data_IF_084422607467
#
_entry.id   IF_084422607467
#
_cell.length_a   1.000
_cell.length_b   1.000
_cell.length_c   1.000
_cell.angle_alpha   90.00
_cell.angle_beta   90.00
_cell.angle_gamma   90.00
#
_symmetry.space_group_name_H-M   'P 1'
#
loop_
_entity.id
_entity.type
_entity.pdbx_description
1 polymer ?
#
# COMPACT_ATOMS: atom_id res chain seq x y z
N UNK A 1 35.51 -6.50 16.01
CA UNK A 1 34.14 -6.37 15.26
C UNK A 1 33.06 -7.54 14.90
N UNK A 2 32.06 -7.92 15.38
CA UNK A 2 32.12 -9.49 15.67
C UNK A 2 31.11 -9.17 14.55
N UNK A 3 31.64 -9.95 13.25
CA UNK A 3 30.61 -10.27 12.22
C UNK A 3 29.23 -11.43 12.58
N UNK A 4 28.13 -10.83 12.16
CA UNK A 4 26.74 -11.04 12.40
C UNK A 4 26.43 -11.90 11.20
N UNK A 5 26.71 -13.27 11.60
CA UNK A 5 26.29 -14.26 10.54
C UNK A 5 24.79 -13.98 10.04
N UNK A 6 24.02 -14.36 9.08
CA UNK A 6 22.86 -14.23 8.61
C UNK A 6 22.90 -15.79 9.01
N UNK A 7 22.05 -16.18 10.01
CA UNK A 7 21.44 -17.60 9.60
C UNK A 7 20.00 -17.94 8.91
N UNK A 8 19.23 -16.70 8.59
CA UNK A 8 18.09 -17.65 8.33
C UNK A 8 17.40 -15.59 7.62
N UNK A 9 16.31 -16.09 7.24
CA UNK A 9 15.51 -15.26 6.43
C UNK A 9 13.86 -15.19 6.50
N UNK A 10 13.36 -14.47 6.96
CA UNK A 10 11.97 -15.00 7.34
C UNK A 10 11.06 -13.91 6.86
N UNK A 11 10.30 -14.45 5.86
CA UNK A 11 9.44 -13.43 5.34
C UNK A 11 7.94 -13.58 5.66
N UNK A 12 7.38 -12.49 6.33
CA UNK A 12 5.82 -12.46 7.09
C UNK A 12 5.31 -11.00 6.30
N UNK A 13 4.10 -11.27 6.25
CA UNK A 13 2.90 -10.23 6.15
C UNK A 13 3.07 -9.22 7.01
N UNK A 14 3.02 -7.72 7.14
CA UNK A 14 3.04 -6.63 7.36
C UNK A 14 1.86 -6.64 8.01
N UNK A 15 0.99 -6.47 9.37
CA UNK A 15 0.51 -5.41 10.02
C UNK A 15 -0.12 -4.43 9.45
N UNK A 16 -1.46 -3.84 9.59
CA UNK A 16 -1.76 -2.48 8.96
C UNK A 16 -1.09 -1.52 10.38
N UNK A 17 -0.97 -1.58 11.54
CA UNK A 17 -0.32 -1.20 12.10
C UNK A 17 1.03 -0.87 12.16
N UNK A 18 1.79 -2.15 11.65
CA UNK A 18 3.39 -2.20 11.27
C UNK A 18 3.61 -1.29 10.23
N UNK A 19 3.09 -1.30 8.73
CA UNK A 19 2.78 -0.37 7.66
C UNK A 19 2.55 1.14 8.41
N UNK A 20 2.03 1.62 9.20
CA UNK A 20 1.78 3.15 9.61
C UNK A 20 2.94 3.28 10.41
N UNK A 21 3.51 2.10 11.48
CA UNK A 21 4.80 2.74 12.08
C UNK A 21 6.22 3.17 10.81
N UNK A 22 5.50 2.21 10.01
CA UNK A 22 7.26 2.26 8.52
C UNK A 22 6.78 3.19 7.65
N UNK A 23 5.35 4.04 8.08
CA UNK A 23 5.26 4.82 7.31
C UNK A 23 5.84 6.69 7.40
N UNK A 24 6.40 7.07 6.59
CA UNK A 24 6.59 8.41 6.78
C UNK A 24 5.29 9.61 6.39
N UNK A 25 4.27 8.85 6.01
CA UNK A 25 2.81 9.67 5.95
C UNK A 25 1.95 8.97 5.34
N UNK A 26 1.17 9.62 5.07
CA UNK A 26 -0.47 9.10 4.84
C UNK A 26 -0.53 9.49 2.76
N UNK A 27 -0.80 8.88 1.79
CA UNK A 27 -0.63 9.51 0.76
C UNK A 27 -2.31 9.57 0.46
N UNK A 28 -2.91 10.91 0.27
CA UNK A 28 -4.43 11.01 0.21
C UNK A 28 -5.09 11.60 -1.28
N UNK A 29 -3.93 11.43 -2.39
CA UNK A 29 -4.70 11.80 -4.06
C UNK A 29 -3.85 10.94 -4.41
N UNK A 30 -4.96 10.32 -5.17
CA UNK A 30 -3.86 9.72 -6.60
C UNK A 30 -3.15 9.99 -7.50
N UNK A 31 -3.16 11.29 -7.71
CA UNK A 31 -1.86 12.28 -8.67
C UNK A 31 -0.45 12.11 -7.99
N UNK A 32 0.32 12.15 -9.10
CA UNK A 32 1.80 11.79 -9.42
C UNK A 32 2.42 12.73 -9.38
N UNK A 33 2.26 13.63 -10.57
CA UNK A 33 2.82 14.74 -11.46
C UNK A 33 2.00 15.90 -11.50
N UNK A 34 2.27 17.48 -11.11
CA UNK A 34 1.77 18.13 -12.30
C UNK A 34 2.34 18.57 -13.48
N UNK A 35 1.22 18.07 -14.75
CA UNK A 35 2.00 17.61 -16.06
C UNK A 35 2.33 19.37 -16.33
N UNK A 36 1.53 20.25 -15.80
CA UNK A 36 1.83 21.82 -16.08
C UNK A 36 3.69 22.24 -15.45
N UNK A 37 4.06 21.77 -14.72
CA UNK A 37 5.15 22.36 -13.67
C UNK A 37 6.18 21.26 -13.49
N UNK A 38 5.63 19.67 -13.56
CA UNK A 38 6.76 18.69 -13.64
C UNK A 38 6.59 18.78 -12.28
N UNK A 39 6.25 19.06 -11.37
CA UNK A 39 6.10 18.86 -9.81
C UNK A 39 5.55 17.81 -9.56
N UNK A 40 5.93 16.82 -8.32
CA UNK A 40 5.34 15.79 -7.66
C UNK A 40 4.14 16.90 -6.94
N UNK A 41 3.12 16.66 -7.13
CA UNK A 41 1.84 17.00 -6.43
C UNK A 41 1.53 16.61 -4.74
N UNK A 42 1.79 17.57 -4.09
CA UNK A 42 1.29 17.12 -2.28
C UNK A 42 0.13 16.17 -2.49
N UNK A 43 0.57 15.13 -1.44
CA UNK A 43 -0.13 14.35 -0.69
C UNK A 43 -0.30 13.29 -2.09
N UNK A 44 0.07 13.62 -2.65
CA UNK A 44 -0.11 12.32 -3.97
C UNK A 44 1.25 11.57 -3.63
N UNK A 45 1.21 10.43 -4.72
CA UNK A 45 1.87 9.85 -5.05
C UNK A 45 3.16 9.73 -5.16
N UNK A 46 3.74 10.77 -5.64
CA UNK A 46 5.51 11.40 -5.70
C UNK A 46 5.48 12.32 -4.26
N UNK A 47 4.75 12.43 -3.58
CA UNK A 47 4.96 13.58 -2.59
C UNK A 47 5.79 14.03 -1.67
N UNK A 48 6.83 15.02 -1.88
CA UNK A 48 8.40 15.44 -1.52
C UNK A 48 8.38 15.44 0.22
N UNK A 49 6.91 15.62 0.87
CA UNK A 49 6.79 15.93 2.15
C UNK A 49 7.26 14.53 2.69
N UNK A 50 6.23 13.28 1.77
CA UNK A 50 6.25 12.14 2.19
C UNK A 50 7.59 10.98 2.45
N UNK A 51 7.80 11.31 0.87
CA UNK A 51 8.98 10.44 0.57
C UNK A 51 10.79 11.23 0.45
N UNK A 52 10.27 12.33 0.34
CA UNK A 52 11.38 12.73 0.14
C UNK A 52 11.66 14.17 -1.10
N UNK A 53 12.92 14.88 -0.74
CA UNK A 53 12.92 16.00 -2.34
C UNK A 53 13.46 15.22 -3.51
N UNK A 54 12.87 15.33 -4.54
CA UNK A 54 13.30 15.12 -6.08
C UNK A 54 14.66 15.54 -6.40
N UNK A 55 15.29 16.94 -5.83
CA UNK A 55 16.42 16.99 -5.98
C UNK A 55 17.03 17.09 -4.48
N UNK A 56 18.67 16.72 -4.13
CA UNK A 56 18.90 17.08 -2.90
C UNK A 56 19.47 18.14 -2.48
N UNK A 57 18.99 18.69 -1.32
CA UNK A 57 19.00 19.53 -0.34
C UNK A 57 17.82 20.69 -1.28
N UNK A 58 17.48 20.29 -1.67
CA UNK A 58 16.37 21.28 -2.18
C UNK A 58 15.02 21.38 -1.59
N UNK A 59 13.99 22.21 -1.39
CA UNK A 59 12.88 22.17 -1.06
C UNK A 59 12.07 22.20 -1.94
N UNK A 60 10.85 22.25 -1.68
CA UNK A 60 9.52 21.65 -2.97
C UNK A 60 9.07 23.27 -3.59
N UNK A 61 8.84 24.16 -2.40
CA UNK A 61 9.33 25.82 -2.51
C UNK A 61 9.90 26.23 -3.55
N UNK A 62 11.06 25.98 -3.03
CA UNK A 62 12.23 26.62 -4.16
C UNK A 62 12.69 27.81 -2.74
N UNK A 63 12.71 27.92 -1.10
CA UNK A 63 13.27 28.51 -0.46
C UNK A 63 14.61 27.82 -0.07
N UNK A 64 14.73 26.80 0.04
CA UNK A 64 16.33 26.43 0.38
C UNK A 64 16.56 25.67 -1.06
N UNK A 65 16.64 26.51 -1.73
CA UNK A 65 17.35 26.35 -3.32
C UNK A 65 18.67 26.65 -3.20
N UNK A 66 19.49 25.72 -4.16
CA UNK A 66 21.00 26.21 -3.43
C UNK A 66 21.63 26.01 -2.32
N UNK A 67 21.19 25.96 -1.44
CA UNK A 67 21.66 25.83 0.17
C UNK A 67 22.38 24.73 0.28
N UNK A 68 22.81 23.77 -0.67
CA UNK A 68 23.55 22.47 0.05
C UNK A 68 23.38 21.94 1.01
N UNK A 69 24.49 21.11 2.00
CA UNK A 69 24.56 20.09 2.78
C UNK A 69 24.34 20.77 4.39
N UNK A 70 24.65 22.54 4.51
CA UNK A 70 24.41 23.34 6.02
C UNK A 70 23.07 23.02 6.41
N UNK A 71 21.88 23.03 5.66
CA UNK A 71 20.77 22.77 5.99
C UNK A 71 19.77 21.21 6.46
N UNK A 72 20.76 20.40 6.04
CA UNK A 72 20.04 19.20 6.18
C UNK A 72 20.09 19.01 7.08
N UNK A 73 17.97 18.25 6.79
CA UNK A 73 17.51 17.59 8.17
C UNK A 73 16.51 18.69 8.96
N UNK A 74 16.65 19.86 8.15
CA UNK A 74 15.38 20.82 8.74
C UNK A 74 14.55 20.75 7.59
N UNK A 75 13.26 20.75 8.60
CA UNK A 75 11.96 21.00 7.70
C UNK A 75 11.55 22.25 7.07
N UNK A 76 10.97 22.35 5.92
CA UNK A 76 11.15 23.42 5.74
C UNK A 76 9.52 23.91 6.08
N UNK A 77 9.40 24.82 6.95
CA UNK A 77 8.26 25.79 7.65
C UNK A 77 7.18 26.32 6.40
N UNK A 78 7.43 26.30 5.20
CA UNK A 78 6.31 27.14 4.09
C UNK A 78 5.66 25.76 3.12
N UNK A 79 6.84 24.75 3.12
CA UNK A 79 6.62 23.50 2.60
C UNK A 79 6.44 22.27 2.85
N UNK A 80 6.87 22.03 4.03
CA UNK A 80 6.77 20.74 5.21
C UNK A 80 7.96 19.55 4.30
N UNK A 81 8.12 19.83 3.71
CA UNK A 81 9.59 19.39 2.98
C UNK A 81 11.23 19.29 3.28
N UNK A 82 12.03 17.94 4.47
CA UNK A 82 13.11 18.31 4.69
C UNK A 82 13.81 18.14 3.54
N UNK A 83 14.86 19.29 3.96
CA UNK A 83 15.98 19.28 3.24
C UNK A 83 17.18 18.30 3.45
N UNK A 84 16.83 16.93 2.34
CA UNK A 84 17.96 16.45 2.68
C UNK A 84 18.19 15.32 1.57
N UNK A 85 19.22 14.51 1.24
CA UNK A 85 19.57 14.05 0.24
C UNK A 85 18.49 13.41 -0.21
N UNK A 86 18.43 12.79 -2.02
CA UNK A 86 17.13 12.85 -2.73
C UNK A 86 17.25 10.88 -2.57
N UNK A 87 18.41 10.70 -2.07
CA UNK A 87 18.28 8.93 -2.02
C UNK A 87 17.56 8.57 -0.99
N UNK A 88 16.76 9.03 0.02
CA UNK A 88 16.01 8.93 1.07
C UNK A 88 14.75 8.41 0.27
N UNK A 89 13.94 8.92 -0.72
CA UNK A 89 13.23 8.82 -1.61
C UNK A 89 12.92 6.86 -1.98
N UNK A 90 14.41 6.11 -2.41
CA UNK A 90 14.03 4.79 -2.26
C UNK A 90 13.98 4.29 -1.23
N UNK A 91 14.21 4.91 0.32
CA UNK A 91 14.26 4.31 1.66
C UNK A 91 13.04 4.35 2.69
N UNK A 92 12.07 5.60 2.03
CA UNK A 92 10.74 6.22 3.14
C UNK A 92 9.57 5.19 2.13
N UNK A 93 9.19 4.98 2.91
CA UNK A 93 7.44 3.98 2.92
C UNK A 93 6.76 5.31 3.06
N UNK A 94 5.15 5.04 2.28
CA UNK A 94 4.27 5.84 2.51
C UNK A 94 2.67 4.87 2.60
N UNK A 95 1.91 5.16 3.01
CA UNK A 95 0.55 4.32 3.39
C UNK A 95 -0.43 5.06 2.96
N UNK A 96 -1.37 3.90 2.51
CA UNK A 96 -2.76 4.62 1.65
C UNK A 96 -3.99 4.05 2.52
N UNK A 97 -4.61 4.33 3.54
CA UNK A 97 -5.83 4.23 4.18
C UNK A 97 -6.89 3.97 3.03
N UNK A 98 -7.28 2.21 3.33
CA UNK A 98 -8.44 1.95 2.86
C UNK A 98 -9.49 2.04 3.18
N UNK A 99 -10.60 2.74 2.23
CA UNK A 99 -12.30 2.91 2.71
C UNK A 99 -12.74 1.71 3.05
N UNK A 100 -12.08 0.63 3.24
CA UNK A 100 -12.65 -0.90 3.47
C UNK A 100 -11.59 -1.89 3.51
N UNK A 101 -11.51 -3.29 4.13
CA UNK A 101 -10.78 -4.03 4.00
C UNK A 101 -10.62 -4.94 2.91
N UNK A 102 -9.48 -4.99 2.58
CA UNK A 102 -9.56 -5.77 0.93
C UNK A 102 -8.68 -6.98 1.69
N UNK A 103 -9.08 -8.17 0.29
CA UNK A 103 -8.34 -9.52 0.31
C UNK A 103 -6.90 -9.38 0.05
N UNK A 104 -6.24 -9.92 0.30
CA UNK A 104 -4.61 -10.30 0.08
C UNK A 104 -4.74 -11.30 -1.17
N UNK A 105 -3.90 -11.12 -2.44
CA UNK A 105 -4.11 -12.18 -3.32
C UNK A 105 -3.47 -13.50 -2.87
N UNK A 106 -2.69 -13.54 -2.16
CA UNK A 106 -2.08 -14.54 -1.41
C UNK A 106 -3.08 -15.85 -0.71
N UNK A 107 -4.18 -15.40 -0.32
CA UNK A 107 -5.10 -16.28 0.38
C UNK A 107 -6.13 -16.69 -0.45
N UNK A 108 -6.58 -15.33 -1.58
CA UNK A 108 -7.29 -15.51 -2.59
C UNK A 108 -7.36 -16.60 -3.66
N UNK A 109 -6.01 -16.22 -4.18
CA UNK A 109 -5.16 -17.00 -5.54
C UNK A 109 -4.11 -18.19 -5.28
N UNK A 110 -3.92 -18.42 -4.17
CA UNK A 110 -2.71 -19.41 -3.77
C UNK A 110 -3.90 -20.88 -4.30
N UNK A 111 -2.78 -21.89 -4.50
CA UNK A 111 -3.33 -22.90 -5.10
C UNK A 111 -2.59 -24.23 -4.03
N UNK A 112 -3.91 -24.69 -2.85
CA UNK A 112 -4.97 -24.34 -3.47
C UNK A 112 -5.24 -22.82 -2.39
N UNK A 113 -6.70 -22.07 -2.80
CA UNK A 113 -7.12 -21.15 -2.53
C UNK A 113 -7.21 -20.86 -0.43
N UNK A 114 -7.02 -20.60 0.44
CA UNK A 114 -6.70 -20.63 1.55
C UNK A 114 -8.07 -20.14 2.19
N UNK A 115 -8.51 -19.24 1.24
CA UNK A 115 -10.10 -18.50 1.51
C UNK A 115 -11.33 -19.68 1.27
N UNK A 116 -10.65 -20.48 -0.19
CA UNK A 116 -12.09 -20.98 -0.49
C UNK A 116 -12.29 -21.92 0.40
N UNK A 117 -11.05 -22.79 1.00
CA UNK A 117 -10.89 -23.90 1.97
C UNK A 117 -11.67 -23.63 3.19
N UNK A 118 -11.26 -22.77 3.60
CA UNK A 118 -11.94 -21.68 4.80
C UNK A 118 -13.77 -21.69 4.79
N UNK A 119 -13.60 -21.07 4.15
CA UNK A 119 -15.51 -20.72 3.79
C UNK A 119 -16.02 -22.00 3.19
N UNK A 120 -15.49 -22.65 2.46
CA UNK A 120 -15.82 -24.04 2.10
C UNK A 120 -16.67 -23.52 0.57
N UNK A 121 -15.95 -22.43 0.09
CA UNK A 121 -16.92 -22.52 -1.57
C UNK A 121 -15.80 -22.17 -2.66
N UNK A 122 -16.81 -22.14 -3.60
CA UNK A 122 -15.75 -22.33 -4.75
C UNK A 122 -14.61 -20.88 -5.07
N UNK A 123 -13.38 -20.89 -5.55
CA UNK A 123 -12.62 -19.81 -5.98
C UNK A 123 -13.21 -18.57 -7.17
N UNK A 124 -13.84 -19.34 -7.95
CA UNK A 124 -15.06 -18.69 -9.02
C UNK A 124 -15.71 -17.85 -8.09
N UNK A 125 -16.53 -17.65 -7.10
CA UNK A 125 -17.58 -17.73 -6.56
C UNK A 125 -16.78 -16.01 -5.51
N UNK A 126 -15.66 -16.60 -4.79
CA UNK A 126 -15.51 -15.58 -4.17
C UNK A 126 -14.51 -14.43 -5.42
N UNK A 127 -13.77 -14.90 -6.15
CA UNK A 127 -13.69 -13.96 -7.38
C UNK A 127 -14.36 -12.96 -7.57
N UNK A 128 -15.93 -13.75 -7.51
CA UNK A 128 -17.09 -12.70 -8.16
C UNK A 128 -17.16 -11.77 -7.06
N UNK A 129 -17.25 -11.96 -5.65
CA UNK A 129 -17.19 -11.01 -4.55
C UNK A 129 -16.32 -10.02 -4.49
N UNK A 130 -14.79 -10.64 -4.66
CA UNK A 130 -13.88 -9.82 -3.92
C UNK A 130 -13.64 -8.60 -5.42
N UNK A 131 -14.23 -8.86 -6.64
CA UNK A 131 -13.60 -7.84 -7.76
C UNK A 131 -15.16 -7.65 -8.18
N UNK A 132 -16.25 -7.21 -6.80
CA UNK A 132 -17.52 -6.84 -7.34
C UNK A 132 -18.09 -6.80 -9.11
N UNK A 133 -18.19 -8.21 -9.52
CA UNK A 133 -18.72 -8.86 -10.58
C UNK A 133 -20.25 -8.43 -10.77
N UNK A 134 -20.78 -7.61 -11.80
CA UNK A 134 -22.38 -7.85 -11.95
C UNK A 134 -23.05 -8.50 -10.98
N UNK A 135 -23.90 -6.69 -11.01
CA UNK A 135 -25.15 -7.04 -9.32
C UNK A 135 -25.58 -8.48 -9.39
N UNK A 136 -26.44 -9.17 -9.92
CA UNK A 136 -27.21 -10.81 -9.92
C UNK A 136 -25.95 -11.98 -9.87
N UNK A 137 -24.82 -11.87 -10.20
CA UNK A 137 -23.46 -12.97 -9.96
C UNK A 137 -23.04 -12.73 -8.39
N UNK A 138 -22.98 -11.52 -8.47
CA UNK A 138 -22.11 -11.25 -6.78
C UNK A 138 -23.43 -11.25 -5.92
N UNK A 139 -24.15 -10.89 -5.59
CA UNK A 139 -25.52 -11.38 -5.11
C UNK A 139 -25.58 -12.55 -4.84
N UNK A 140 -25.90 -13.30 -6.07
CA UNK A 140 -25.57 -15.22 -5.62
C UNK A 140 -24.53 -15.78 -5.12
N UNK A 141 -23.04 -15.09 -5.46
CA UNK A 141 -22.11 -15.49 -4.88
C UNK A 141 -21.63 -15.11 -3.16
N UNK A 142 -21.92 -14.20 -2.94
CA UNK A 142 -22.58 -13.39 -1.92
C UNK A 142 -23.26 -14.06 -1.08
N UNK A 143 -24.49 -14.34 -1.37
CA UNK A 143 -25.90 -15.43 -0.13
C UNK A 143 -24.89 -17.04 -0.11
N UNK A 144 -24.22 -17.48 -1.54
CA UNK A 144 -23.31 -18.90 -1.32
C UNK A 144 -21.91 -18.61 -0.07
N UNK A 145 -21.47 -17.64 -0.18
CA UNK A 145 -20.19 -17.02 0.66
C UNK A 145 -20.91 -17.24 2.36
N UNK A 146 -21.56 -16.13 2.52
CA UNK A 146 -22.42 -15.65 3.90
C UNK A 146 -23.07 -16.79 4.41
N UNK A 147 -23.64 -17.75 3.46
CA UNK A 147 -24.71 -18.89 4.08
C UNK A 147 -23.69 -19.93 3.85
N UNK A 148 -22.88 -20.15 3.87
CA UNK A 148 -21.57 -21.40 3.94
C UNK A 148 -21.72 -22.74 3.00
N UNK A 149 -23.16 -22.96 2.29
CA UNK A 149 -23.81 -23.76 1.50
C UNK A 149 -23.07 -24.32 0.74
N UNK A 150 -22.74 -25.19 0.43
CA UNK A 150 -22.13 -26.16 -0.98
C UNK A 150 -23.14 -26.49 -1.57
N UNK A 151 -23.96 -26.36 -2.69
CA UNK A 151 -25.22 -26.19 -3.18
C UNK A 151 -24.83 -28.09 -3.89
N UNK A 152 -23.89 -28.87 -3.53
CA UNK A 152 -23.90 -29.74 -4.13
C UNK A 152 -23.98 -31.03 -3.29
N UNK A 153 -23.61 -30.59 -2.04
CA UNK A 153 -23.85 -31.74 -0.64
C UNK A 153 -25.24 -31.87 -0.49
N UNK A 154 -25.98 -31.22 -0.50
CA UNK A 154 -27.82 -31.22 -0.66
C UNK A 154 -28.36 -31.97 -1.61
N UNK A 155 -27.83 -32.80 -2.58
CA UNK A 155 -28.24 -33.74 -3.16
C UNK A 155 -27.59 -34.90 -3.20
N UNK A 156 -26.78 -35.34 -2.26
CA UNK A 156 -26.37 -36.69 -1.88
C UNK A 156 -27.12 -37.08 -0.15
N UNK A 157 -28.26 -36.97 -1.00
CA UNK A 157 -29.08 -37.34 0.88
C UNK A 157 -30.20 -38.64 -0.18
#
# INVERSE_FOLDING_TARGET
MSQREIVGVRIKLASPERIRELSSGEVKKPETINYRTLRPEKDGLFCERIFGPTKSYECACGKYKRSGPKFKGIICDRCGVEVTDNRVRRERMGHIELAAPVVHIWYLRGIPSRLSLLLGTSTKDLEKVVYFAPTRKREAAFKVVMEGRRPDLARRG
#
